data_IF_699874750482
#
_entry.id   IF_699874750482
#
_cell.length_a   1.000
_cell.length_b   1.000
_cell.length_c   1.000
_cell.angle_alpha   90.00
_cell.angle_beta   90.00
_cell.angle_gamma   90.00
#
_symmetry.space_group_name_H-M   'P 1'
#
loop_
_entity.id
_entity.type
_entity.pdbx_description
1 polymer ?
#
# COMPACT_ATOMS: atom_id res chain seq x y z
N UNK A 1 -26.77 25.55 -30.01
CA UNK A 1 -26.19 23.79 -30.00
C UNK A 1 -25.03 23.78 -29.81
N UNK A 2 -24.09 24.33 -30.57
CA UNK A 2 -22.63 23.73 -30.71
C UNK A 2 -21.89 24.10 -29.07
N UNK A 3 -22.29 26.06 -29.16
CA UNK A 3 -21.77 26.61 -27.94
C UNK A 3 -22.13 26.29 -26.78
N UNK A 4 -22.82 25.48 -26.15
CA UNK A 4 -23.21 24.46 -25.21
C UNK A 4 -22.64 23.20 -24.83
N UNK A 5 -22.76 22.14 -25.83
CA UNK A 5 -22.08 21.42 -26.10
C UNK A 5 -20.11 21.92 -25.84
N UNK A 6 -19.60 22.63 -26.57
CA UNK A 6 -18.16 23.11 -26.18
C UNK A 6 -18.29 23.09 -24.62
N UNK A 7 -19.01 24.09 -24.19
CA UNK A 7 -19.09 24.59 -22.92
C UNK A 7 -19.15 22.95 -22.02
N UNK A 8 -20.39 22.24 -22.21
CA UNK A 8 -20.72 21.29 -21.45
C UNK A 8 -18.92 20.10 -21.36
N UNK A 9 -18.14 19.85 -22.51
CA UNK A 9 -16.85 19.92 -22.94
C UNK A 9 -15.74 20.18 -21.68
N UNK A 10 -15.63 21.38 -21.84
CA UNK A 10 -15.21 22.45 -20.73
C UNK A 10 -15.60 21.84 -19.51
N UNK A 11 -16.72 21.96 -19.01
CA UNK A 11 -16.61 21.56 -17.85
C UNK A 11 -16.33 20.25 -17.55
N UNK A 12 -16.45 19.01 -18.19
CA UNK A 12 -15.97 17.89 -17.91
C UNK A 12 -14.10 17.88 -17.61
N UNK A 13 -13.94 18.63 -18.68
CA UNK A 13 -12.47 18.99 -18.38
C UNK A 13 -11.87 19.65 -16.96
N UNK A 14 -12.67 20.43 -16.78
CA UNK A 14 -12.53 21.66 -15.38
C UNK A 14 -12.36 20.36 -14.47
N UNK A 15 -13.12 19.70 -14.40
CA UNK A 15 -14.10 18.45 -13.09
C UNK A 15 -12.90 17.42 -13.26
N UNK A 16 -12.01 16.81 -14.83
CA UNK A 16 -11.37 15.84 -14.07
C UNK A 16 -9.78 16.52 -13.92
N UNK A 17 -9.84 18.41 -14.31
CA UNK A 17 -8.51 18.57 -13.64
C UNK A 17 -8.12 18.52 -12.06
N UNK A 18 -9.88 18.84 -11.23
CA UNK A 18 -10.27 19.53 -10.33
C UNK A 18 -9.78 18.04 -9.44
N UNK A 19 -10.40 16.81 -9.72
CA UNK A 19 -10.02 15.62 -9.03
C UNK A 19 -9.07 15.40 -9.35
N UNK A 20 -8.30 15.63 -10.04
CA UNK A 20 -6.30 15.37 -10.28
C UNK A 20 -5.99 16.79 -8.98
N UNK A 21 -6.43 17.30 -8.73
CA UNK A 21 -5.85 18.42 -8.15
C UNK A 21 -6.03 17.93 -6.74
N UNK A 22 -7.67 17.27 -6.50
CA UNK A 22 -7.55 16.90 -5.22
C UNK A 22 -7.01 15.71 -4.94
N UNK A 23 -6.93 14.27 -5.61
CA UNK A 23 -5.76 13.74 -5.45
C UNK A 23 -4.75 14.04 -4.79
N UNK A 24 -3.92 14.51 -5.85
CA UNK A 24 -2.51 15.39 -5.65
C UNK A 24 -2.62 15.81 -3.87
N UNK A 25 -3.49 16.29 -3.73
CA UNK A 25 -3.51 16.98 -2.03
C UNK A 25 -3.58 15.77 -1.52
N UNK A 26 -4.34 14.80 -1.58
CA UNK A 26 -4.25 14.19 -0.42
C UNK A 26 -3.25 13.64 -0.42
N UNK A 27 -2.40 13.05 -1.21
CA UNK A 27 -0.73 12.47 -1.37
C UNK A 27 -0.27 13.58 -0.98
N UNK A 28 0.21 14.44 -0.99
CA UNK A 28 0.43 15.41 -0.19
C UNK A 28 0.11 15.64 1.13
N UNK A 29 -1.10 15.80 1.62
CA UNK A 29 -1.24 15.61 3.04
C UNK A 29 -0.63 14.10 3.78
N UNK A 30 -0.93 12.79 3.13
CA UNK A 30 -0.46 11.97 3.86
C UNK A 30 0.65 12.17 3.80
N UNK A 31 2.30 12.25 2.73
CA UNK A 31 2.92 12.75 2.65
C UNK A 31 3.96 13.25 4.08
N UNK A 32 2.79 14.41 4.01
CA UNK A 32 3.27 15.11 5.81
C UNK A 32 2.52 14.73 6.85
N UNK A 33 1.88 14.08 7.45
CA UNK A 33 1.23 13.39 8.40
C UNK A 33 2.41 12.10 8.09
N UNK A 34 3.27 11.32 7.48
CA UNK A 34 3.53 9.82 7.53
C UNK A 34 4.94 10.71 7.91
N UNK A 35 5.55 11.51 7.58
CA UNK A 35 6.69 12.32 7.51
C UNK A 35 6.61 12.59 8.89
N UNK A 36 6.05 13.64 9.59
CA UNK A 36 6.03 14.40 10.44
C UNK A 36 6.24 13.18 12.16
N UNK A 37 4.92 11.92 11.41
CA UNK A 37 4.67 11.01 12.40
C UNK A 37 6.58 9.99 12.31
N UNK A 38 7.16 10.01 11.00
CA UNK A 38 8.49 9.30 11.47
C UNK A 38 9.19 10.10 12.00
N UNK A 39 8.89 11.42 11.96
CA UNK A 39 9.81 12.35 12.85
C UNK A 39 9.80 12.34 14.12
N UNK A 40 8.64 12.25 14.73
CA UNK A 40 8.39 12.36 16.31
C UNK A 40 8.22 10.55 16.82
N UNK A 41 8.29 9.35 16.03
CA UNK A 41 8.06 8.38 17.06
C UNK A 41 9.95 7.81 16.64
N UNK A 42 9.83 7.01 17.64
CA UNK A 42 11.23 5.90 17.56
C UNK A 42 10.83 4.76 16.80
N UNK A 43 12.09 4.23 15.86
CA UNK A 43 12.33 2.72 15.47
C UNK A 43 11.25 1.63 16.79
N UNK A 44 11.35 1.80 18.22
CA UNK A 44 11.15 0.76 18.68
C UNK A 44 9.93 0.22 19.17
N UNK A 45 8.83 0.98 18.92
CA UNK A 45 6.92 0.90 19.26
C UNK A 45 6.44 0.12 18.21
N UNK A 46 6.40 -1.27 18.63
CA UNK A 46 5.44 -2.45 18.48
C UNK A 46 4.18 -1.86 18.78
N UNK A 47 3.00 -1.70 18.29
CA UNK A 47 1.55 -1.23 18.55
C UNK A 47 0.73 -2.08 17.87
N UNK A 48 -0.17 -2.32 18.65
CA UNK A 48 -1.39 -2.70 17.98
C UNK A 48 -2.41 -1.40 18.22
N UNK A 49 -2.96 -1.71 16.28
CA UNK A 49 -4.05 -0.32 15.82
C UNK A 49 -5.52 -1.11 15.26
N UNK A 50 -6.56 -0.50 15.55
CA UNK A 50 -7.31 -1.39 14.66
C UNK A 50 -7.40 -0.36 13.37
N UNK A 51 -7.54 -0.78 12.45
CA UNK A 51 -7.69 -0.58 10.73
C UNK A 51 -9.51 -0.90 10.30
N UNK A 52 -9.95 0.09 9.90
CA UNK A 52 -11.17 -0.60 8.85
C UNK A 52 -11.03 -1.26 7.84
N UNK A 53 -12.01 -1.77 7.12
CA UNK A 53 -11.88 -2.87 6.32
C UNK A 53 -11.53 -1.39 5.08
N UNK A 54 -10.50 -2.11 3.87
CA UNK A 54 -10.16 -1.42 3.19
C UNK A 54 -10.17 -2.55 1.67
N UNK A 55 -9.89 -1.62 0.60
CA UNK A 55 -10.15 -2.69 -0.96
C UNK A 55 -8.95 -2.12 -1.34
N UNK A 56 -7.82 -3.53 -1.82
CA UNK A 56 -6.95 -3.01 -2.09
C UNK A 56 -6.46 -3.93 -3.74
N UNK A 57 -6.18 -3.19 -4.71
CA UNK A 57 -5.86 -3.08 -5.49
C UNK A 57 -4.18 -3.99 -6.03
N UNK A 58 -4.67 -4.87 -6.24
CA UNK A 58 -3.24 -5.99 -6.44
C UNK A 58 -2.64 -5.84 -7.44
N UNK A 59 -1.29 -6.01 -7.83
CA UNK A 59 -0.72 -7.05 -9.00
C UNK A 59 -0.99 -8.56 -9.31
N UNK A 60 -0.37 -8.87 -10.20
CA UNK A 60 -0.58 -10.10 -10.30
C UNK A 60 0.36 -11.00 -9.08
N UNK A 61 0.00 -12.02 -9.25
CA UNK A 61 0.98 -13.09 -8.10
C UNK A 61 2.51 -12.62 -8.77
N UNK A 62 3.27 -12.41 -7.37
CA UNK A 62 4.79 -11.91 -7.56
C UNK A 62 5.37 -13.43 -6.59
N UNK A 63 5.29 -14.23 -6.26
CA UNK A 63 5.50 -14.89 -5.50
C UNK A 63 6.68 -16.18 -6.49
N UNK A 64 7.67 -16.04 -5.87
CA UNK A 64 8.89 -17.09 -6.31
C UNK A 64 9.38 -16.33 -8.05
N UNK A 65 9.22 -15.21 -8.38
CA UNK A 65 9.02 -14.45 -9.68
C UNK A 65 11.14 -14.35 -9.49
N UNK A 66 11.73 -15.17 -9.82
CA UNK A 66 12.96 -15.18 -9.46
C UNK A 66 13.82 -14.72 -10.27
N UNK A 67 13.48 -14.02 -10.95
CA UNK A 67 14.53 -13.04 -12.18
C UNK A 67 14.28 -11.90 -12.46
N UNK A 68 13.04 -11.10 -11.71
CA UNK A 68 12.99 -9.65 -12.34
C UNK A 68 12.79 -8.60 -10.73
N UNK A 69 13.61 -7.52 -11.54
CA UNK A 69 13.66 -6.73 -10.34
C UNK A 69 12.19 -6.37 -9.69
N UNK A 70 12.41 -5.26 -8.11
CA UNK A 70 10.85 -4.93 -8.09
C UNK A 70 10.62 -3.70 -8.55
N UNK A 71 11.59 -2.87 -9.21
CA UNK A 71 11.92 -1.50 -10.29
C UNK A 71 10.50 -2.51 -11.22
N UNK A 72 11.10 -3.01 -11.42
CA UNK A 72 10.21 -3.74 -12.89
C UNK A 72 8.85 -4.13 -12.27
N UNK A 73 8.38 -4.71 -11.24
CA UNK A 73 7.42 -4.92 -10.67
C UNK A 73 6.27 -3.52 -10.78
N UNK A 74 7.30 -2.71 -10.66
CA UNK A 74 6.62 -1.27 -9.73
C UNK A 74 6.31 -1.02 -11.25
N UNK A 75 6.69 -0.74 -12.24
CA UNK A 75 6.81 -0.18 -13.65
C UNK A 75 5.51 -0.79 -13.95
N UNK A 76 5.54 -1.91 -14.06
CA UNK A 76 4.28 -2.97 -14.72
C UNK A 76 2.68 -2.09 -13.77
N UNK A 77 2.90 -2.68 -12.14
CA UNK A 77 1.85 -2.13 -11.77
C UNK A 77 1.30 -0.77 -11.91
N UNK A 78 2.25 -0.19 -12.10
CA UNK A 78 1.92 1.86 -12.40
C UNK A 78 1.03 1.34 -14.14
N UNK A 79 1.65 0.82 -14.91
CA UNK A 79 1.54 1.01 -16.09
C UNK A 79 -0.44 0.04 -16.39
N UNK A 80 -0.51 -0.67 -15.25
CA UNK A 80 -1.85 -1.49 -14.97
C UNK A 80 -2.88 -0.45 -14.34
N UNK A 81 -2.28 0.25 -13.45
CA UNK A 81 -2.91 1.41 -12.71
C UNK A 81 -3.33 2.53 -13.81
N UNK A 82 -2.82 2.86 -14.95
CA UNK A 82 -3.13 3.75 -15.56
C UNK A 82 -3.90 3.25 -16.55
N UNK A 83 -3.87 2.18 -17.22
CA UNK A 83 -4.73 0.97 -18.18
C UNK A 83 -6.06 1.12 -17.16
N UNK A 84 -6.07 1.09 -16.39
CA UNK A 84 -7.33 0.99 -15.90
C UNK A 84 -7.96 2.32 -15.25
N UNK A 85 -7.52 3.57 -15.56
CA UNK A 85 -7.63 4.78 -14.91
C UNK A 85 -7.60 4.81 -13.25
N UNK A 86 -6.92 4.22 -12.71
CA UNK A 86 -6.76 4.01 -11.39
C UNK A 86 -6.11 5.30 -11.26
N UNK A 87 -6.36 6.13 -10.57
CA UNK A 87 -5.34 7.44 -10.04
C UNK A 87 -4.35 6.65 -8.61
N UNK A 88 -3.12 7.09 -9.12
CA UNK A 88 -2.06 6.63 -8.22
C UNK A 88 -2.12 7.72 -7.00
N UNK A 89 -2.75 7.68 -6.25
CA UNK A 89 -3.19 8.60 -5.22
C UNK A 89 -2.73 8.19 -3.86
N UNK A 90 -1.93 7.39 -3.90
CA UNK A 90 -1.23 6.72 -2.44
C UNK A 90 0.17 6.22 -2.86
N UNK A 91 0.64 6.20 -1.71
CA UNK A 91 2.25 5.20 -2.08
C UNK A 91 1.80 3.69 -2.12
N UNK A 92 2.44 3.06 -3.36
CA UNK A 92 2.20 1.66 -3.16
C UNK A 92 3.23 0.92 -2.02
N UNK A 93 2.32 -0.11 -1.51
CA UNK A 93 2.41 -1.03 -0.83
C UNK A 93 2.94 -2.57 -1.37
N UNK A 94 3.36 -3.17 -0.35
CA UNK A 94 3.27 -4.79 -0.96
C UNK A 94 2.81 -5.37 0.49
N UNK A 95 2.52 -6.62 0.09
CA UNK A 95 2.07 -8.12 0.78
C UNK A 95 2.82 -8.67 0.25
N UNK A 96 3.13 -9.71 1.89
CA UNK A 96 4.37 -10.48 1.91
C UNK A 96 3.79 -11.88 3.04
N UNK A 97 3.36 -13.20 2.41
CA UNK A 97 2.58 -14.24 3.20
C UNK A 97 3.64 -14.56 4.76
N UNK A 98 2.85 -13.96 5.93
CA UNK A 98 3.33 -14.28 7.14
C UNK A 98 4.09 -15.62 7.26
N UNK A 99 4.25 -16.25 6.46
CA UNK A 99 4.58 -17.93 6.43
C UNK A 99 6.20 -17.60 5.43
N UNK A 100 5.95 -16.46 4.56
CA UNK A 100 7.53 -16.66 4.08
C UNK A 100 8.09 -15.60 5.35
N UNK A 101 7.62 -14.37 5.58
CA UNK A 101 8.45 -14.19 6.93
C UNK A 101 8.58 -15.01 8.08
N UNK A 102 7.72 -15.78 8.46
CA UNK A 102 8.56 -17.20 9.07
C UNK A 102 9.68 -17.78 9.09
N UNK A 103 9.56 -18.07 7.10
CA UNK A 103 10.70 -19.15 6.52
C UNK A 103 11.87 -17.74 6.82
N UNK A 104 12.08 -16.43 7.18
CA UNK A 104 12.85 -15.97 6.56
C UNK A 104 12.98 -15.23 4.79
N UNK A 105 12.12 -15.61 4.51
CA UNK A 105 12.21 -15.30 3.07
C UNK A 105 10.95 -13.83 2.77
N UNK A 106 11.63 -12.98 3.44
CA UNK A 106 11.91 -11.45 3.22
C UNK A 106 11.45 -10.50 2.11
N UNK A 107 11.79 -11.33 0.97
CA UNK A 107 11.70 -10.57 -0.01
C UNK A 107 10.73 -11.22 -1.08
N UNK A 108 10.74 -12.21 -0.77
CA UNK A 108 9.52 -12.82 -1.41
C UNK A 108 7.87 -12.72 -1.31
N UNK A 109 7.26 -11.20 -1.94
CA UNK A 109 6.24 -10.70 -2.22
C UNK A 109 5.43 -11.84 -2.60
N UNK A 110 3.66 -11.34 -2.57
CA UNK A 110 2.63 -11.74 -2.90
C UNK A 110 2.08 -10.85 -3.91
N UNK A 111 2.16 -9.41 -3.43
CA UNK A 111 1.46 -8.98 -4.29
C UNK A 111 2.31 -7.21 -3.85
N UNK A 112 2.00 -6.60 -5.02
CA UNK A 112 2.04 -4.82 -4.38
C UNK A 112 0.74 -4.88 -4.84
N UNK A 113 0.27 -3.77 -3.83
CA UNK A 113 -0.93 -3.09 -4.05
C UNK A 113 -1.13 -1.44 -3.73
N UNK A 114 -2.00 -1.22 -3.79
CA UNK A 114 -2.84 0.43 -3.42
C UNK A 114 -3.86 0.70 -3.11
N UNK A 115 -4.39 1.14 -2.05
CA UNK A 115 -5.66 1.60 -1.29
C UNK A 115 -6.55 2.26 -2.73
N UNK A 116 -7.65 1.41 -2.64
CA UNK A 116 -8.91 2.35 -3.61
C UNK A 116 -10.26 2.59 -2.86
N UNK A 117 -11.15 3.32 -3.08
CA UNK A 117 -12.03 3.92 -2.78
C UNK A 117 -13.41 2.86 -3.22
N UNK A 118 -12.98 2.56 -4.77
CA UNK A 118 -14.49 1.55 -5.30
C UNK A 118 -13.66 0.30 -6.07
N UNK A 119 -14.93 -0.90 -5.55
CA UNK A 119 -13.93 -2.17 -6.49
C UNK A 119 -14.09 -2.29 -7.48
N UNK A 120 -13.13 -2.56 -8.46
CA UNK A 120 -13.17 -2.43 -9.74
C UNK A 120 -13.08 -3.98 -10.32
N UNK A 121 -13.55 -4.65 -9.37
CA UNK A 121 -13.82 -6.34 -9.43
C UNK A 121 -12.66 -6.92 -10.18
N UNK A 122 -11.25 -6.76 -10.43
CA UNK A 122 -10.50 -7.02 -11.07
C UNK A 122 -9.17 -6.95 -9.88
N UNK A 123 -8.34 -8.37 -9.73
CA UNK A 123 -7.24 -8.11 -9.02
C UNK A 123 -7.22 -6.93 -7.66
N UNK A 124 -8.66 -7.23 -6.86
CA UNK A 124 -8.86 -6.68 -5.76
C UNK A 124 -8.53 -7.79 -4.43
N UNK A 125 -7.78 -7.00 -3.41
CA UNK A 125 -7.79 -8.33 -1.84
C UNK A 125 -8.70 -7.28 -0.54
N UNK A 126 -9.32 -7.68 -0.18
CA UNK A 126 -9.67 -7.06 1.09
C UNK A 126 -8.34 -7.02 2.41
N UNK A 127 -8.49 -6.07 2.90
CA UNK A 127 -7.89 -6.09 4.39
C UNK A 127 -9.23 -5.68 4.79
N UNK A 128 -9.74 -6.93 6.05
CA UNK A 128 -10.54 -6.69 6.65
C UNK A 128 -10.64 -5.66 7.48
N UNK A 129 -11.55 -5.31 8.53
CA UNK A 129 -11.34 -4.55 9.79
C UNK A 129 -10.83 -5.59 10.97
N UNK A 130 -10.15 -4.75 11.56
CA UNK A 130 -9.64 -5.56 13.09
C UNK A 130 -8.44 -4.90 13.63
N UNK A 131 -8.01 -5.37 13.78
CA UNK A 131 -6.74 -5.36 14.85
C UNK A 131 -5.20 -5.49 13.89
N UNK A 132 -4.27 -5.02 13.85
CA UNK A 132 -3.32 -5.18 13.20
C UNK A 132 -2.24 -4.92 14.12
N UNK A 133 -0.97 -5.83 14.50
CA UNK A 133 0.08 -5.43 15.13
C UNK A 133 0.96 -4.79 13.76
N UNK A 134 1.42 -3.07 14.25
CA UNK A 134 2.48 -2.33 13.37
C UNK A 134 3.79 -2.13 14.04
N UNK A 135 4.82 -2.25 13.53
CA UNK A 135 6.14 -1.63 13.65
C UNK A 135 6.47 -0.61 12.50
N UNK A 136 6.97 0.12 12.92
CA UNK A 136 8.04 1.44 11.65
C UNK A 136 9.25 0.94 11.64
N UNK A 137 9.74 0.21 10.09
CA UNK A 137 11.24 0.32 9.65
C UNK A 137 11.83 1.93 9.47
N UNK A 138 12.64 1.85 9.73
CA UNK A 138 13.53 3.37 9.61
C UNK A 138 14.75 3.08 8.91
N UNK A 139 15.42 3.56 8.19
CA UNK A 139 16.90 2.85 7.59
C UNK A 139 16.44 2.17 6.10
N UNK A 140 17.35 1.45 5.99
CA UNK A 140 17.72 0.44 4.81
C UNK A 140 16.71 -0.50 4.83
N UNK A 141 16.10 -0.92 3.19
CA UNK A 141 15.24 -2.29 3.46
C UNK A 141 16.45 -3.17 3.86
N UNK A 142 17.60 -3.12 3.13
CA UNK A 142 18.27 -4.42 3.49
C UNK A 142 17.95 -5.78 5.50
N UNK A 143 17.42 -4.26 5.80
CA UNK A 143 17.63 -4.32 7.49
C UNK A 143 16.17 -4.29 7.71
N UNK A 144 15.24 -4.84 7.06
CA UNK A 144 13.50 -4.84 7.20
C UNK A 144 13.79 -6.16 8.22
N UNK A 145 14.27 -7.13 8.34
CA UNK A 145 14.42 -8.14 9.12
C UNK A 145 14.46 -8.37 10.37
N UNK A 146 15.12 -7.49 10.70
CA UNK A 146 15.00 -7.40 12.51
C UNK A 146 13.75 -6.75 12.45
N UNK A 147 12.80 -5.66 11.84
CA UNK A 147 11.68 -4.98 12.25
C UNK A 147 10.56 -6.82 12.28
N UNK A 148 10.66 -7.22 11.51
CA UNK A 148 9.84 -8.80 11.16
C UNK A 148 10.24 -9.56 12.54
N UNK A 149 11.51 -9.54 12.72
CA UNK A 149 12.07 -10.63 13.80
C UNK A 149 11.34 -10.10 15.16
N UNK A 150 11.12 -9.05 15.84
CA UNK A 150 10.50 -8.09 16.79
C UNK A 150 9.36 -8.50 16.71
N UNK A 151 8.88 -7.87 15.76
CA UNK A 151 7.48 -7.99 15.10
C UNK A 151 7.23 -9.78 16.09
N UNK A 152 7.50 -10.36 15.19
CA UNK A 152 7.19 -11.95 15.51
C UNK A 152 7.48 -12.20 17.00
N UNK A 153 8.61 -11.87 17.28
CA UNK A 153 9.05 -12.21 18.94
C UNK A 153 7.63 -11.36 19.59
N UNK A 154 7.19 -10.39 19.85
CA UNK A 154 6.20 -9.47 20.55
C UNK A 154 5.13 -10.55 20.34
N UNK A 155 4.49 -10.81 18.93
CA UNK A 155 3.37 -12.11 19.17
C UNK A 155 3.27 -13.00 19.65
N UNK A 156 4.77 -13.40 19.91
CA UNK A 156 4.56 -14.73 20.84
C UNK A 156 4.94 -14.36 21.66
N UNK A 157 5.03 -13.51 22.47
CA UNK A 157 5.42 -13.68 23.80
C UNK A 157 3.62 -12.92 24.28
N UNK A 158 3.02 -12.01 23.34
CA UNK A 158 1.22 -11.78 23.67
C UNK A 158 0.85 -13.07 23.78
N UNK A 159 0.72 -14.21 23.13
CA UNK A 159 0.02 -15.06 22.54
C UNK A 159 -0.52 -14.58 21.18
N UNK A 160 -0.75 -13.95 20.14
CA UNK A 160 -1.51 -13.27 19.62
C UNK A 160 -1.28 -14.38 18.13
N UNK A 161 -2.67 -14.72 17.59
CA UNK A 161 -2.57 -15.06 16.48
C UNK A 161 -2.13 -14.13 15.13
N UNK A 162 -1.21 -14.03 14.42
CA UNK A 162 -1.10 -13.92 13.58
C UNK A 162 -1.97 -14.17 12.09
N UNK A 163 -2.53 -13.34 11.35
CA UNK A 163 -3.11 -13.35 10.03
C UNK A 163 -2.43 -14.01 8.91
N UNK A 164 -2.38 -13.86 7.97
CA UNK A 164 -1.69 -14.71 7.08
C UNK A 164 -0.88 -13.98 5.74
N UNK A 165 -1.23 -12.53 6.24
CA UNK A 165 -0.54 -11.53 5.12
C UNK A 165 0.08 -10.23 6.12
N UNK A 166 1.20 -9.89 5.75
CA UNK A 166 2.21 -8.79 6.13
C UNK A 166 1.60 -7.58 5.16
N UNK A 167 1.35 -6.27 5.29
CA UNK A 167 1.42 -5.74 4.87
C UNK A 167 2.08 -4.22 4.70
N UNK A 168 3.34 -3.81 4.07
CA UNK A 168 4.01 -2.78 4.14
C UNK A 168 3.87 -1.93 3.43
N UNK A 169 3.83 -0.44 3.92
CA UNK A 169 2.88 0.87 3.62
C UNK A 169 4.21 1.37 3.32
N UNK A 170 4.99 2.26 2.10
CA UNK A 170 6.31 2.89 2.18
C UNK A 170 5.77 4.47 2.37
N UNK A 171 6.24 5.21 2.84
CA UNK A 171 6.30 6.64 3.14
C UNK A 171 6.81 7.39 1.91
#
# INVERSE_FOLDING_TARGET
AVFLQLLEDKFEEVDREIEKLLALKRMMVYMKESTLFAVTHEDEDITIRQYPREILLCSDDLENASSRSFASFMEEYISFCKEHNVLVQESVGCMIKTDNIRNRDYLNFSYLFMKIEKDIRRNTHIREEGSYLCAWHKGSYDTIQNTYERMLAYAEQCNLIIGPYAYEEYL
#
